data_IF_333946173629
#
_entry.id   IF_333946173629
#
_cell.length_a   1.000
_cell.length_b   1.000
_cell.length_c   1.000
_cell.angle_alpha   90.00
_cell.angle_beta   90.00
_cell.angle_gamma   90.00
#
_symmetry.space_group_name_H-M   'P 1'
#
loop_
_entity.id
_entity.type
_entity.pdbx_description
1 polymer ?
#
# COMPACT_ATOMS: atom_id res chain seq x y z
N UNK A 1 -0.64 -0.52 -5.27
CA UNK A 1 -0.18 1.06 -5.90
C UNK A 1 0.09 1.72 -4.54
N UNK A 2 0.82 2.86 -4.58
CA UNK A 2 1.86 3.71 -3.90
C UNK A 2 1.46 4.76 -4.13
N UNK A 3 1.06 5.68 -3.12
CA UNK A 3 0.38 6.89 -2.73
C UNK A 3 1.93 7.63 -2.73
N UNK A 4 3.46 7.42 -2.74
CA UNK A 4 4.41 8.31 -2.67
C UNK A 4 5.86 6.93 -3.13
N UNK A 5 6.84 7.86 -3.39
CA UNK A 5 8.40 7.06 -3.42
C UNK A 5 8.08 5.73 -4.48
N UNK A 6 7.49 4.96 -4.65
CA UNK A 6 7.40 3.79 -5.72
C UNK A 6 6.37 3.69 -6.51
N UNK A 7 7.09 2.65 -7.12
CA UNK A 7 5.93 2.48 -8.53
C UNK A 7 5.38 0.94 -8.01
N UNK A 8 4.09 0.69 -8.81
CA UNK A 8 3.26 1.67 -9.47
C UNK A 8 2.25 2.73 -8.29
N UNK A 9 2.65 3.57 -8.83
CA UNK A 9 1.68 4.83 -8.48
C UNK A 9 -0.08 4.81 -8.42
N UNK A 10 -0.63 5.53 -7.14
CA UNK A 10 -2.02 5.29 -7.65
C UNK A 10 -2.24 5.31 -8.97
N UNK A 11 -2.25 6.35 -9.73
CA UNK A 11 -2.82 6.71 -11.33
C UNK A 11 -2.64 5.73 -12.09
N UNK A 12 -1.28 5.37 -11.81
CA UNK A 12 -1.28 4.32 -12.96
C UNK A 12 -1.94 2.88 -12.91
N UNK A 13 -2.32 2.73 -11.15
CA UNK A 13 -3.09 1.77 -10.53
C UNK A 13 -4.18 1.78 -11.06
N UNK A 14 -5.13 2.89 -10.94
CA UNK A 14 -6.03 3.32 -11.49
C UNK A 14 -6.59 3.36 -13.23
N UNK A 15 -5.45 3.77 -13.30
CA UNK A 15 -5.36 3.68 -15.06
C UNK A 15 -5.39 1.62 -15.45
N UNK A 16 -5.15 1.16 -15.09
CA UNK A 16 -4.90 -0.73 -14.90
C UNK A 16 -6.47 -0.98 -14.33
N UNK A 17 -7.12 -0.72 -13.75
CA UNK A 17 -7.82 -0.85 -12.96
C UNK A 17 -9.38 -0.92 -13.87
N UNK A 18 -8.95 0.55 -14.38
CA UNK A 18 -9.99 0.88 -15.38
C UNK A 18 -10.16 0.28 -16.56
N UNK A 19 -8.89 -0.72 -16.90
CA UNK A 19 -9.28 -2.06 -18.66
C UNK A 19 -9.54 -3.13 -17.78
N UNK A 20 -9.59 -3.44 -16.44
CA UNK A 20 -10.98 -4.50 -16.07
C UNK A 20 -12.27 -4.72 -16.54
N UNK A 21 -13.25 -6.13 -16.25
CA UNK A 21 -14.45 -5.62 -16.59
C UNK A 21 -15.02 -5.45 -15.28
N UNK A 22 -14.37 -5.13 -13.98
CA UNK A 22 -15.10 -4.51 -12.77
C UNK A 22 -15.63 -3.40 -12.88
N UNK A 23 -17.37 -3.32 -12.14
CA UNK A 23 -18.03 -2.04 -12.39
C UNK A 23 -17.79 -1.41 -10.57
N UNK A 24 -17.09 -2.10 -9.55
CA UNK A 24 -16.77 -1.06 -8.71
C UNK A 24 -15.06 -1.76 -8.56
N UNK A 25 -14.37 -0.73 -8.02
CA UNK A 25 -13.11 -0.89 -6.89
C UNK A 25 -12.77 -0.66 -5.39
N UNK A 26 -12.97 -1.33 -4.58
CA UNK A 26 -12.18 -1.03 -3.34
C UNK A 26 -10.98 -0.85 -3.39
N UNK A 27 -10.80 0.47 -2.54
CA UNK A 27 -8.81 1.32 -2.40
C UNK A 27 -9.12 0.97 -1.09
N UNK A 28 -8.27 0.06 -0.37
CA UNK A 28 -7.90 -0.20 1.30
C UNK A 28 -6.31 0.52 1.92
N UNK A 29 -6.73 1.83 2.04
CA UNK A 29 -5.61 2.31 2.52
C UNK A 29 -4.64 1.77 3.70
N UNK A 30 -3.01 1.37 3.53
CA UNK A 30 -2.53 0.39 4.47
C UNK A 30 -1.35 1.56 5.45
N UNK A 31 -2.90 2.77 5.86
CA UNK A 31 -1.71 3.70 7.20
C UNK A 31 -2.50 3.69 8.27
N UNK A 32 -1.33 3.59 8.94
CA UNK A 32 -1.87 3.64 10.74
C UNK A 32 -2.53 4.81 10.90
N UNK A 33 -2.66 5.67 10.29
CA UNK A 33 -3.12 7.32 10.56
C UNK A 33 -3.63 8.06 9.24
N UNK A 34 -4.65 8.95 9.92
CA UNK A 34 -5.00 9.57 8.54
C UNK A 34 -4.02 10.93 8.74
N UNK A 35 -4.58 11.90 7.80
CA UNK A 35 -4.26 13.14 7.60
C UNK A 35 -4.35 14.12 5.67
N UNK A 36 -3.91 14.87 5.38
CA UNK A 36 -4.02 15.28 4.31
C UNK A 36 -4.24 14.29 3.53
N UNK A 37 -2.97 13.43 3.03
CA UNK A 37 -3.12 12.23 1.83
C UNK A 37 -3.92 11.77 1.76
N UNK A 38 -5.19 11.84 2.90
CA UNK A 38 -6.86 10.68 2.88
C UNK A 38 -7.62 11.49 2.16
N UNK A 39 -7.74 13.09 2.08
CA UNK A 39 -8.43 14.06 1.81
C UNK A 39 -8.02 14.02 -0.33
N UNK A 40 -6.96 14.25 -0.28
CA UNK A 40 -5.98 14.29 -1.77
C UNK A 40 -6.47 13.00 -2.77
N UNK A 41 -5.84 11.79 -1.28
CA UNK A 41 -6.99 10.42 -2.28
C UNK A 41 -8.17 10.08 -2.56
N UNK A 42 -9.56 10.65 -1.34
CA UNK A 42 -10.73 10.64 -1.88
C UNK A 42 -10.97 11.13 -2.96
N UNK A 43 -10.44 12.93 -3.23
CA UNK A 43 -11.03 13.62 -4.58
C UNK A 43 -10.35 13.31 -5.46
N UNK A 44 -9.21 12.40 -5.46
CA UNK A 44 -8.25 11.84 -6.61
C UNK A 44 -9.67 10.45 -7.26
N UNK A 45 -10.21 9.96 -6.22
CA UNK A 45 -10.93 8.38 -6.58
C UNK A 45 -12.27 9.41 -7.13
N UNK A 46 -12.57 10.39 -6.76
CA UNK A 46 -14.23 11.00 -7.10
C UNK A 46 -13.97 11.53 -8.32
N UNK A 47 -12.95 12.01 -8.48
CA UNK A 47 -12.29 12.43 -9.73
C UNK A 47 -12.63 11.26 -10.94
N UNK A 48 -11.72 9.80 -10.61
CA UNK A 48 -11.88 8.95 -11.33
C UNK A 48 -13.22 8.24 -11.84
N UNK A 49 -14.30 8.21 -10.47
CA UNK A 49 -15.32 8.02 -10.22
C UNK A 49 -16.59 8.60 -11.63
N UNK A 50 -16.14 10.00 -11.25
CA UNK A 50 -16.68 11.11 -12.67
C UNK A 50 -16.55 11.11 -13.47
N UNK A 51 -15.28 10.19 -14.05
CA UNK A 51 -14.91 9.91 -15.48
C UNK A 51 -15.07 9.06 -16.21
N UNK A 52 -15.64 7.61 -15.26
CA UNK A 52 -15.25 6.39 -15.99
C UNK A 52 -16.69 6.06 -15.63
N UNK A 53 -17.44 4.85 -15.78
CA UNK A 53 -18.42 3.83 -15.38
C UNK A 53 -18.06 3.31 -14.46
N UNK A 54 -16.78 3.30 -13.83
CA UNK A 54 -16.68 2.34 -12.60
C UNK A 54 -16.90 3.48 -11.14
N UNK A 55 -17.57 2.71 -10.29
CA UNK A 55 -17.33 3.31 -8.86
C UNK A 55 -15.84 2.89 -8.40
N UNK A 56 -15.21 3.75 -7.90
CA UNK A 56 -13.75 3.62 -6.46
C UNK A 56 -14.48 4.27 -5.14
N UNK A 57 -14.73 3.43 -4.51
CA UNK A 57 -14.49 3.45 -2.94
C UNK A 57 -13.69 3.36 -2.22
N UNK A 58 -12.91 4.26 -1.74
CA UNK A 58 -12.25 4.46 -0.58
C UNK A 58 -12.67 3.78 0.87
N UNK A 59 -12.33 2.72 1.00
CA UNK A 59 -12.49 2.23 2.36
C UNK A 59 -11.50 3.08 3.40
N UNK A 60 -12.29 2.52 4.56
CA UNK A 60 -11.17 3.11 5.81
C UNK A 60 -10.17 2.90 6.52
N UNK A 61 -9.30 3.63 6.03
CA UNK A 61 -7.88 2.94 6.73
C UNK A 61 -7.78 2.52 8.14
N UNK A 62 -6.77 1.18 7.79
CA UNK A 62 -6.38 0.15 8.62
C UNK A 62 -6.35 0.91 10.06
N UNK A 63 -5.79 1.66 10.75
CA UNK A 63 -5.75 2.37 11.72
C UNK A 63 -5.05 1.54 12.81
N UNK A 64 -5.43 1.53 14.21
CA UNK A 64 -5.61 1.10 15.83
C UNK A 64 -6.54 -0.12 15.79
N UNK A 65 -6.28 -0.70 15.19
CA UNK A 65 -7.01 -2.20 15.55
C UNK A 65 -6.33 -2.72 16.43
N UNK A 66 -7.32 -3.06 17.06
CA UNK A 66 -7.21 -4.17 18.25
C UNK A 66 -6.45 -5.51 17.84
N UNK A 67 -6.80 -6.15 17.00
CA UNK A 67 -5.27 -7.14 16.02
C UNK A 67 -4.70 -6.20 15.81
N UNK A 68 -3.98 -5.23 14.99
CA UNK A 68 -2.97 -4.90 14.62
C UNK A 68 -1.63 -4.31 15.92
N UNK A 69 -2.58 -3.79 17.62
CA UNK A 69 -1.37 -3.93 18.27
C UNK A 69 -1.14 -5.28 19.00
N UNK A 70 -1.80 -6.30 18.87
CA UNK A 70 -1.79 -7.65 19.22
C UNK A 70 -0.20 -7.65 18.76
N UNK A 71 -0.81 -8.02 17.02
CA UNK A 71 0.75 -8.16 16.34
C UNK A 71 2.24 -7.67 16.60
N UNK A 72 1.87 -5.79 16.94
CA UNK A 72 2.89 -4.96 17.17
C UNK A 72 3.54 -5.49 18.72
N UNK A 73 2.43 -5.95 19.45
CA UNK A 73 3.03 -6.12 20.71
C UNK A 73 4.00 -7.43 20.68
N UNK A 74 2.93 -8.46 20.00
CA UNK A 74 4.29 -10.09 19.77
C UNK A 74 5.36 -9.26 19.28
N UNK A 75 5.83 -8.48 17.88
CA UNK A 75 7.10 -8.40 17.54
C UNK A 75 7.88 -7.35 18.50
N UNK A 76 7.18 -7.06 19.35
CA UNK A 76 7.95 -6.49 20.60
C UNK A 76 8.78 -7.32 21.44
N UNK A 77 7.88 -8.20 21.80
CA UNK A 77 8.23 -9.69 22.65
C UNK A 77 9.26 -10.49 21.92
N UNK A 78 8.85 -10.58 20.13
CA UNK A 78 10.38 -11.26 19.96
C UNK A 78 11.66 -10.80 20.06
N UNK A 79 11.40 -8.97 19.53
CA UNK A 79 12.65 -8.83 20.17
C UNK A 79 13.11 -8.76 21.18
N UNK A 80 12.53 -8.78 22.59
CA UNK A 80 12.93 -9.19 23.99
C UNK A 80 13.46 -10.35 24.23
N UNK A 81 12.58 -11.16 23.60
CA UNK A 81 13.12 -12.87 24.06
C UNK A 81 14.26 -12.91 22.99
N UNK A 82 15.02 -12.38 21.72
CA UNK A 82 15.70 -12.61 20.91
C UNK A 82 15.24 -13.99 19.83
N UNK A 83 14.03 -13.65 19.70
CA UNK A 83 13.43 -15.01 18.77
C UNK A 83 12.87 -14.10 17.57
N UNK A 84 13.35 -12.97 16.85
CA UNK A 84 13.01 -12.65 15.81
C UNK A 84 13.37 -13.87 14.88
N UNK A 85 12.32 -14.01 13.92
CA UNK A 85 12.38 -14.01 12.54
C UNK A 85 12.82 -13.97 11.67
N UNK A 86 13.80 -14.50 11.35
CA UNK A 86 14.64 -13.68 9.53
C UNK A 86 13.43 -13.54 8.55
N UNK A 87 13.22 -12.37 8.24
CA UNK A 87 12.62 -12.36 6.98
C UNK A 87 13.39 -11.27 5.97
N UNK A 88 12.64 -11.18 5.10
CA UNK A 88 13.37 -10.59 3.53
C UNK A 88 14.30 -9.09 4.04
N UNK A 89 13.97 -8.61 5.10
CA UNK A 89 15.16 -7.55 5.41
C UNK A 89 15.97 -7.70 6.53
N UNK A 90 16.02 -8.80 6.94
CA UNK A 90 17.07 -9.12 7.92
C UNK A 90 17.58 -10.43 7.67
N UNK A 91 17.51 -10.52 6.11
CA UNK A 91 18.27 -11.65 5.80
C UNK A 91 19.64 -11.57 5.80
N UNK A 92 20.60 -12.70 6.49
CA UNK A 92 21.97 -12.15 6.26
C UNK A 92 22.63 -12.84 4.69
N UNK A 93 21.62 -13.03 3.55
CA UNK A 93 21.59 -13.43 2.65
C UNK A 93 21.39 -12.01 1.35
N UNK A 94 20.71 -10.99 1.68
CA UNK A 94 20.35 -9.52 0.74
C UNK A 94 21.10 -8.95 0.04
N UNK A 95 20.98 -9.84 -1.46
CA UNK A 95 22.06 -8.84 -1.85
C UNK A 95 21.03 -7.40 -3.04
N UNK A 96 21.53 -6.69 -2.71
CA UNK A 96 21.11 -5.03 -3.12
C UNK A 96 21.47 -4.81 -4.36
N UNK A 97 19.94 -4.84 -5.56
CA UNK A 97 19.91 -4.77 -6.68
C UNK A 97 19.96 -3.06 -7.13
N UNK A 98 21.39 -2.97 -7.35
CA UNK A 98 21.83 -1.81 -7.91
C UNK A 98 21.06 -1.47 -9.18
N UNK A 99 20.77 0.12 -9.32
CA UNK A 99 19.69 0.65 -9.90
C UNK A 99 20.65 0.84 -11.76
N UNK A 100 20.76 -0.03 -12.06
CA UNK A 100 21.88 0.03 -13.84
C UNK A 100 21.73 -0.69 -14.80
N UNK A 101 19.82 -1.42 -14.41
CA UNK A 101 19.61 -2.47 -15.47
C UNK A 101 18.26 -2.06 -16.12
N UNK A 102 18.05 -0.88 -16.17
CA UNK A 102 16.79 -0.21 -16.98
C UNK A 102 17.07 0.64 -18.46
N UNK A 103 18.27 0.21 -19.12
CA UNK A 103 18.46 0.78 -20.31
C UNK A 103 19.59 -0.55 -21.29
N UNK A 104 18.52 -1.30 -21.67
CA UNK A 104 19.01 -2.11 -22.73
C UNK A 104 18.45 -3.43 -23.35
N UNK A 105 16.93 -2.60 -24.05
CA UNK A 105 16.70 -3.74 -24.94
C UNK A 105 15.39 -3.15 -25.59
#
# INVERSE_FOLDING_TARGET
MFLAATRPNVEEGLVRMNRLPNDKVYVVPYLLFTGVLMNDLQKMLDDWSDETEKEFILCDYLGFDDQLISVLGTRVQEVLDENVRVNCDTCSFRVRIDERSAQSS
#
